data_IF_279000205313
#
_entry.id   IF_279000205313
#
_cell.length_a   1.000
_cell.length_b   1.000
_cell.length_c   1.000
_cell.angle_alpha   90.00
_cell.angle_beta   90.00
_cell.angle_gamma   90.00
#
_symmetry.space_group_name_H-M   'P 1'
#
loop_
_entity.id
_entity.type
_entity.pdbx_description
1 polymer ?
#
# COMPACT_ATOMS: atom_id res chain seq x y z
N UNK A 1 -24.79 4.20 -30.70
CA UNK A 1 -24.54 5.92 -30.75
C UNK A 1 -25.64 6.01 -29.54
N UNK A 2 -25.24 6.11 -28.24
CA UNK A 2 -24.28 6.46 -27.24
C UNK A 2 -25.09 6.52 -25.85
N UNK A 3 -23.52 5.74 -24.80
CA UNK A 3 -24.35 5.29 -23.58
C UNK A 3 -22.79 5.70 -22.63
N UNK A 4 -22.89 7.02 -22.63
CA UNK A 4 -21.74 7.79 -21.87
C UNK A 4 -22.02 6.91 -20.20
N UNK A 5 -22.11 5.78 -19.59
CA UNK A 5 -21.94 5.61 -18.04
C UNK A 5 -20.74 5.66 -17.73
N UNK A 6 -19.70 6.50 -18.15
CA UNK A 6 -18.66 6.81 -17.06
C UNK A 6 -19.07 6.96 -16.05
N UNK A 7 -19.27 6.72 -14.99
CA UNK A 7 -19.34 7.15 -13.32
C UNK A 7 -18.28 7.23 -12.85
N UNK A 8 -17.79 8.64 -13.37
CA UNK A 8 -16.61 9.27 -12.87
C UNK A 8 -16.52 9.15 -11.41
N UNK A 9 -16.48 8.53 -10.47
CA UNK A 9 -16.77 8.65 -8.96
C UNK A 9 -15.34 8.89 -8.84
N UNK A 10 -15.12 9.97 -8.14
CA UNK A 10 -13.76 10.52 -7.56
C UNK A 10 -13.56 9.58 -6.48
N UNK A 11 -12.76 8.31 -7.25
CA UNK A 11 -12.02 7.41 -6.12
C UNK A 11 -10.72 8.30 -5.91
N UNK A 12 -10.62 8.91 -4.99
CA UNK A 12 -9.38 9.19 -4.79
C UNK A 12 -8.41 7.81 -4.72
N UNK A 13 -7.05 7.99 -5.39
CA UNK A 13 -6.68 6.73 -5.35
C UNK A 13 -5.56 7.24 -4.79
N UNK A 14 -5.00 6.78 -3.68
CA UNK A 14 -3.54 7.04 -2.97
C UNK A 14 -2.81 5.75 -2.88
N UNK A 15 -1.30 6.30 -2.52
CA UNK A 15 -0.02 5.43 -2.44
C UNK A 15 0.58 5.27 -1.47
N UNK A 16 0.78 4.23 -1.14
CA UNK A 16 1.81 4.35 0.36
C UNK A 16 3.13 3.16 -0.07
N UNK A 17 4.24 4.53 -0.19
CA UNK A 17 5.52 3.74 -0.55
C UNK A 17 6.33 4.56 0.64
N UNK A 18 7.57 3.07 1.04
CA UNK A 18 8.74 3.29 2.45
C UNK A 18 9.98 2.73 1.30
N UNK A 19 10.73 2.80 2.78
CA UNK A 19 11.89 2.03 2.17
C UNK A 19 12.33 2.07 3.35
N UNK A 20 12.49 0.04 3.48
CA UNK A 20 13.28 0.35 4.92
C UNK A 20 14.54 0.44 5.17
N UNK A 21 15.05 1.06 6.29
CA UNK A 21 16.45 1.49 6.64
C UNK A 21 16.85 0.51 7.85
N UNK A 22 17.64 -0.52 8.71
CA UNK A 22 18.07 -1.25 9.49
C UNK A 22 19.08 -0.05 10.46
N UNK A 23 18.30 0.35 11.50
CA UNK A 23 19.73 0.73 12.43
C UNK A 23 20.05 0.17 13.09
N UNK A 24 20.80 -0.70 12.90
CA UNK A 24 21.54 -1.81 14.16
C UNK A 24 21.40 -3.18 13.41
N UNK A 25 22.92 -3.88 12.94
CA UNK A 25 22.56 -5.29 12.02
C UNK A 25 23.07 -4.98 11.11
N UNK A 26 23.58 -6.21 9.98
CA UNK A 26 23.50 -5.96 8.69
C UNK A 26 22.93 -6.57 7.56
N UNK A 27 22.40 -6.12 6.94
CA UNK A 27 21.08 -6.65 5.69
C UNK A 27 21.57 -8.09 5.52
N UNK A 28 22.96 -8.65 5.11
CA UNK A 28 23.05 -10.11 4.92
C UNK A 28 22.55 -10.63 6.22
N UNK A 29 22.06 -10.33 7.43
CA UNK A 29 21.43 -11.24 8.48
C UNK A 29 19.80 -11.69 8.04
N UNK A 30 19.04 -10.75 7.25
CA UNK A 30 18.05 -10.33 6.93
C UNK A 30 17.47 -11.02 5.55
N UNK A 31 17.26 -12.11 5.19
CA UNK A 31 16.65 -12.16 3.71
C UNK A 31 15.51 -11.77 3.37
N UNK A 32 14.47 -11.80 3.97
CA UNK A 32 13.46 -10.93 3.60
C UNK A 32 12.33 -10.12 4.95
N UNK A 33 12.12 -9.14 4.93
CA UNK A 33 10.40 -8.67 6.01
C UNK A 33 9.61 -8.72 4.82
N UNK A 34 8.41 -8.73 5.84
CA UNK A 34 6.60 -8.82 5.45
C UNK A 34 6.33 -7.25 5.64
N UNK A 35 6.01 -6.61 4.73
CA UNK A 35 5.49 -5.34 5.37
C UNK A 35 3.68 -5.58 4.89
N UNK A 36 2.90 -5.34 5.90
CA UNK A 36 1.39 -5.20 6.24
C UNK A 36 1.03 -3.66 6.18
N UNK A 37 0.18 -3.91 4.72
CA UNK A 37 -0.43 -2.28 4.76
C UNK A 37 -1.71 -2.58 5.74
N UNK A 38 -2.09 -2.10 6.56
CA UNK A 38 -3.57 -1.61 7.41
C UNK A 38 -4.40 -1.27 6.62
N UNK A 39 -5.58 -1.43 6.21
CA UNK A 39 -7.03 -0.38 6.36
C UNK A 39 -7.88 -0.16 7.07
N UNK A 40 -7.65 0.58 7.85
CA UNK A 40 -8.82 1.03 8.71
C UNK A 40 -8.20 0.03 10.17
N UNK A 41 -7.22 -0.72 10.36
CA UNK A 41 -6.28 -1.65 11.45
C UNK A 41 -6.68 -2.99 10.61
N UNK A 42 -7.56 -3.38 9.82
CA UNK A 42 -7.12 -4.37 9.30
C UNK A 42 -6.06 -4.82 7.81
N UNK A 43 -5.33 -5.71 8.01
CA UNK A 43 -4.44 -6.11 6.92
C UNK A 43 -4.97 -6.69 5.76
N UNK A 44 -4.93 -5.25 4.74
CA UNK A 44 -5.69 -5.85 3.15
C UNK A 44 -4.25 -6.29 2.28
N UNK A 45 -3.43 -5.57 2.36
CA UNK A 45 -2.29 -6.69 1.61
C UNK A 45 -0.92 -6.68 2.64
N UNK A 46 -0.32 -7.84 1.63
CA UNK A 46 0.91 -7.48 2.36
C UNK A 46 2.14 -8.04 1.02
N UNK A 47 3.44 -7.46 1.37
CA UNK A 47 4.58 -6.97 0.69
C UNK A 47 5.93 -8.08 0.84
N UNK A 48 6.68 -9.00 0.44
CA UNK A 48 7.89 -9.17 1.24
C UNK A 48 8.80 -8.65 0.07
N UNK A 49 9.80 -7.80 0.86
CA UNK A 49 10.53 -6.82 0.81
C UNK A 49 11.86 -7.19 1.29
N UNK A 50 12.89 -7.46 0.43
CA UNK A 50 14.37 -7.97 0.50
C UNK A 50 15.30 -6.77 -0.06
N UNK A 51 16.91 -7.66 0.30
CA UNK A 51 17.61 -6.76 -0.72
C UNK A 51 17.48 -6.68 -2.38
N UNK A 52 16.73 -7.55 -2.92
CA UNK A 52 16.65 -7.72 -4.36
C UNK A 52 15.46 -6.73 -4.62
N UNK A 53 14.63 -6.15 -3.85
CA UNK A 53 13.73 -4.63 -3.75
C UNK A 53 14.36 -3.81 -3.49
N UNK A 54 15.81 -3.41 -3.33
CA UNK A 54 16.67 -2.62 -2.61
C UNK A 54 15.58 -1.88 -1.48
N UNK A 55 14.95 -3.06 -0.30
CA UNK A 55 14.44 -2.85 0.51
C UNK A 55 12.73 -1.39 0.77
N UNK A 56 12.65 -1.45 -0.92
CA UNK A 56 11.37 -0.76 -0.84
C UNK A 56 10.03 -1.43 -1.10
N UNK A 57 9.35 -0.76 -0.75
CA UNK A 57 7.53 -1.23 -1.04
C UNK A 57 6.84 -0.33 -1.62
N UNK A 58 5.69 -0.67 -2.06
CA UNK A 58 4.37 0.17 -3.03
C UNK A 58 3.62 -0.36 -3.14
N UNK A 59 2.32 0.15 -2.29
CA UNK A 59 0.90 -0.35 -2.39
C UNK A 59 0.19 0.83 -3.38
N UNK A 60 0.22 0.60 -4.23
CA UNK A 60 -0.66 1.11 -5.53
C UNK A 60 -2.42 1.07 -5.45
N UNK A 61 -3.05 2.40 -6.14
CA UNK A 61 -4.42 1.78 -6.36
C UNK A 61 -5.55 1.65 -5.26
N UNK A 62 -4.75 2.39 -4.22
CA UNK A 62 -5.52 2.04 -3.05
C UNK A 62 -6.98 3.23 -2.81
N UNK A 63 -7.60 2.49 -2.56
CA UNK A 63 -8.99 3.59 -2.43
C UNK A 63 -9.34 4.49 -1.52
N UNK A 64 -9.28 5.76 -1.71
CA UNK A 64 -9.49 6.41 -0.35
C UNK A 64 -10.46 6.52 0.39
N UNK A 65 -11.75 6.09 -0.23
CA UNK A 65 -12.64 6.02 0.13
C UNK A 65 -13.68 4.84 0.04
N UNK A 66 -14.63 4.92 1.36
CA UNK A 66 -15.33 3.54 1.44
C UNK A 66 -16.49 3.84 0.65
N UNK A 67 -17.76 2.72 0.41
CA UNK A 67 -19.08 2.92 -0.37
C UNK A 67 -19.65 3.74 0.26
N UNK A 68 -19.91 4.14 1.78
CA UNK A 68 -20.36 5.34 2.03
C UNK A 68 -19.66 7.08 2.13
N UNK A 69 -18.28 6.94 1.49
CA UNK A 69 -17.98 7.97 1.53
C UNK A 69 -17.00 8.35 2.50
N UNK A 70 -16.74 7.35 3.87
CA UNK A 70 -16.30 7.76 4.65
C UNK A 70 -14.64 7.17 4.08
N UNK A 71 -13.65 8.00 4.74
CA UNK A 71 -11.98 8.21 4.07
C UNK A 71 -11.45 6.73 4.70
N UNK A 72 -10.92 6.10 3.99
CA UNK A 72 -9.78 4.97 4.50
C UNK A 72 -8.85 5.69 5.36
N UNK A 73 -8.27 4.95 6.42
CA UNK A 73 -6.79 4.94 7.18
C UNK A 73 -6.66 4.01 6.71
N UNK A 74 -4.77 4.29 6.08
CA UNK A 74 -4.02 3.84 5.65
C UNK A 74 -2.97 3.28 6.66
N UNK A 75 -2.08 2.31 7.19
CA UNK A 75 -0.65 2.27 7.91
C UNK A 75 0.13 1.50 7.24
N UNK A 76 1.28 1.28 7.82
CA UNK A 76 1.91 -0.15 7.45
C UNK A 76 2.99 0.07 8.63
#
# INVERSE_FOLDING_TARGET
>A
VNGYDITNTKVGKTSVAGTKTWKGGTEEEHKAIKVDLLQNGTVIATQEVSKETGWKYEFKDLVAFDANGAAYKYEV
#
